data_IF_756792289954
#
_entry.id   IF_756792289954
#
_cell.length_a   1.000
_cell.length_b   1.000
_cell.length_c   1.000
_cell.angle_alpha   90.00
_cell.angle_beta   90.00
_cell.angle_gamma   90.00
#
_symmetry.space_group_name_H-M   'P 1'
#
loop_
_entity.id
_entity.type
_entity.pdbx_description
1 polymer ?
#
# COMPACT_ATOMS: atom_id res chain seq x y z
N UNK A 1 0.02 20.07 -3.74
CA UNK A 1 0.21 20.30 -2.46
C UNK A 1 1.46 20.27 -2.07
N UNK A 2 2.15 20.91 -1.09
CA UNK A 2 3.51 20.74 -1.16
C UNK A 2 3.79 20.15 0.64
N UNK A 3 4.49 19.81 0.96
CA UNK A 3 5.08 19.20 2.14
C UNK A 3 5.19 20.72 3.47
N UNK A 4 5.70 21.27 2.99
CA UNK A 4 5.60 22.96 3.67
C UNK A 4 4.08 23.57 4.02
N UNK A 5 3.38 23.26 3.01
CA UNK A 5 2.05 23.34 3.34
C UNK A 5 0.92 22.19 4.56
N UNK A 6 1.38 21.17 4.51
CA UNK A 6 1.35 20.38 5.88
C UNK A 6 2.24 20.45 7.20
N UNK A 7 3.75 20.49 6.64
CA UNK A 7 3.92 21.37 8.11
C UNK A 7 3.22 22.30 9.13
N UNK A 8 2.91 23.49 8.17
CA UNK A 8 2.42 24.54 8.78
C UNK A 8 1.22 24.27 9.11
N UNK A 9 0.44 23.33 8.61
CA UNK A 9 -1.12 23.33 8.97
C UNK A 9 -1.59 22.11 9.84
N UNK A 10 -0.56 20.94 9.96
CA UNK A 10 -1.31 20.20 10.82
C UNK A 10 -0.15 19.76 11.91
N UNK A 11 -0.42 20.44 13.24
CA UNK A 11 0.06 20.14 14.55
C UNK A 11 0.24 19.20 15.01
N UNK A 12 -0.26 18.13 14.88
CA UNK A 12 -0.29 16.58 15.87
C UNK A 12 0.95 16.17 16.09
N UNK A 13 1.31 15.54 17.45
CA UNK A 13 2.31 14.69 17.88
C UNK A 13 2.58 13.77 16.28
N UNK A 14 1.38 12.94 15.87
CA UNK A 14 1.83 12.06 14.63
C UNK A 14 2.07 12.57 13.27
N UNK A 15 2.06 13.43 12.86
CA UNK A 15 2.38 14.71 11.67
C UNK A 15 3.39 14.82 12.06
N UNK A 16 4.27 15.95 13.13
CA UNK A 16 4.97 16.37 13.50
C UNK A 16 6.08 14.75 13.19
N UNK A 17 6.28 14.13 13.46
CA UNK A 17 6.76 12.93 14.01
C UNK A 17 6.94 12.26 12.21
N UNK A 18 5.90 12.29 11.22
CA UNK A 18 5.81 11.65 10.27
C UNK A 18 6.79 12.65 9.32
N UNK A 19 6.66 13.87 9.61
CA UNK A 19 7.59 14.90 8.68
C UNK A 19 8.81 14.84 8.94
N UNK A 20 9.43 14.64 10.40
CA UNK A 20 10.56 14.76 11.18
C UNK A 20 11.34 13.05 10.23
N UNK A 21 10.48 12.36 9.96
CA UNK A 21 11.09 11.21 9.51
C UNK A 21 11.34 11.07 7.97
N UNK A 22 10.31 11.80 7.70
CA UNK A 22 10.55 12.27 5.77
C UNK A 22 11.69 13.13 5.98
N UNK A 23 11.63 13.93 6.39
CA UNK A 23 12.38 15.36 6.07
C UNK A 23 13.86 14.46 6.69
N UNK A 24 14.02 13.48 7.42
CA UNK A 24 15.40 12.59 7.84
C UNK A 24 16.04 11.94 6.63
N UNK A 25 14.77 11.37 6.11
CA UNK A 25 14.99 10.50 4.67
C UNK A 25 15.49 11.55 3.68
N UNK A 26 14.93 12.18 3.53
CA UNK A 26 15.04 13.12 2.37
C UNK A 26 16.66 13.40 1.93
N UNK A 27 17.05 14.07 3.32
CA UNK A 27 18.60 14.82 3.34
C UNK A 27 19.54 13.03 3.09
N UNK A 28 19.25 11.86 3.21
CA UNK A 28 19.95 11.31 2.33
C UNK A 28 20.81 11.40 0.92
N UNK A 29 22.22 11.09 1.16
CA UNK A 29 23.15 11.53 -0.14
C UNK A 29 22.43 10.94 -1.00
N UNK A 30 21.98 9.99 -0.83
CA UNK A 30 21.47 9.19 -2.65
C UNK A 30 20.20 10.23 -3.08
N UNK A 31 19.66 11.30 -2.68
CA UNK A 31 18.75 11.81 -2.75
C UNK A 31 19.66 13.51 -3.49
N UNK A 32 20.29 13.72 -3.01
CA UNK A 32 21.30 15.02 -3.51
C UNK A 32 20.26 16.23 -3.41
N UNK A 33 19.56 16.48 -2.32
CA UNK A 33 18.60 17.83 -1.90
C UNK A 33 17.30 17.40 -3.18
N UNK A 34 17.30 16.58 -3.61
CA UNK A 34 15.71 16.16 -4.58
C UNK A 34 16.01 16.90 -6.15
N UNK A 35 17.67 16.97 -6.19
CA UNK A 35 18.24 17.65 -7.65
C UNK A 35 17.75 16.25 -8.67
N UNK A 36 18.59 15.03 -8.53
CA UNK A 36 18.77 14.11 -9.31
C UNK A 36 17.32 14.26 -10.78
N UNK A 37 16.12 14.58 -10.02
CA UNK A 37 15.21 13.74 -11.30
C UNK A 37 14.22 15.04 -11.62
N UNK A 38 14.67 16.31 -10.96
CA UNK A 38 13.85 18.16 -10.79
C UNK A 38 13.40 18.14 -12.26
N UNK A 39 13.83 17.38 -13.06
CA UNK A 39 13.13 18.37 -14.73
C UNK A 39 12.34 16.99 -14.94
N UNK A 40 11.72 15.60 -14.56
CA UNK A 40 11.40 14.52 -14.79
C UNK A 40 9.78 14.96 -14.32
N UNK A 41 9.02 14.32 -15.29
CA UNK A 41 7.77 14.44 -15.04
C UNK A 41 7.11 12.74 -15.28
N UNK A 42 6.93 12.45 -14.19
CA UNK A 42 6.85 10.26 -14.04
C UNK A 42 5.42 10.33 -13.70
N UNK A 43 4.89 9.30 -14.51
CA UNK A 43 3.64 8.62 -14.27
C UNK A 43 3.60 7.32 -14.05
N UNK A 44 3.23 6.63 -12.52
CA UNK A 44 2.74 5.74 -12.37
C UNK A 44 1.52 4.67 -12.31
N UNK A 45 1.38 3.80 -13.00
CA UNK A 45 0.47 3.17 -13.37
C UNK A 45 -0.15 2.17 -12.34
N UNK A 46 -0.90 2.11 -11.46
CA UNK A 46 -1.38 1.10 -10.39
C UNK A 46 -0.63 2.06 -9.22
N UNK A 47 -1.84 2.31 -8.04
CA UNK A 47 -1.30 2.51 -6.79
C UNK A 47 -1.18 1.08 -6.03
N UNK A 48 -0.83 0.13 -6.24
CA UNK A 48 -0.34 -0.99 -5.40
C UNK A 48 0.68 -0.61 -4.48
N UNK A 49 0.96 -1.27 -3.88
CA UNK A 49 2.03 -1.49 -2.57
C UNK A 49 3.98 -1.15 -3.45
N UNK A 50 3.64 -1.84 -4.24
CA UNK A 50 5.66 -1.20 -5.31
C UNK A 50 4.95 0.16 -6.21
N UNK A 51 3.76 0.28 -6.85
CA UNK A 51 3.76 1.56 -7.06
C UNK A 51 3.99 3.06 -6.46
N UNK A 52 2.95 3.16 -5.12
CA UNK A 52 3.35 3.72 -4.59
C UNK A 52 4.72 3.84 -3.50
N UNK A 53 5.55 2.83 -3.43
CA UNK A 53 6.87 2.79 -2.79
C UNK A 53 7.23 3.50 -4.18
N UNK A 54 7.77 3.54 -5.29
CA UNK A 54 8.25 3.83 -6.31
C UNK A 54 8.19 5.29 -6.60
N UNK A 55 6.74 5.75 -6.17
CA UNK A 55 5.93 7.40 -6.22
C UNK A 55 7.26 8.24 -5.20
N UNK A 56 7.11 7.18 -4.42
CA UNK A 56 7.70 7.95 -3.08
C UNK A 56 9.14 7.98 -3.29
N UNK A 57 9.87 7.69 -3.46
CA UNK A 57 11.57 7.70 -4.42
C UNK A 57 11.59 8.19 -5.00
N UNK A 58 11.02 8.07 -6.19
CA UNK A 58 10.90 9.45 -7.74
C UNK A 58 10.63 10.72 -6.86
N UNK A 59 9.93 11.05 -5.84
CA UNK A 59 9.45 12.32 -5.23
C UNK A 59 10.70 12.69 -5.01
N UNK A 60 11.00 11.81 -3.76
CA UNK A 60 12.24 12.52 -3.19
C UNK A 60 13.96 12.56 -3.98
N UNK A 61 13.35 11.85 -5.13
CA UNK A 61 14.75 12.49 -6.07
C UNK A 61 14.30 14.12 -6.85
N UNK A 62 13.11 14.53 -6.36
CA UNK A 62 12.69 15.46 -7.07
C UNK A 62 12.25 15.18 -8.40
N UNK A 63 11.31 14.41 -8.72
CA UNK A 63 10.26 14.18 -9.86
C UNK A 63 9.13 14.83 -9.63
N UNK A 64 8.61 15.29 -10.66
CA UNK A 64 7.05 15.47 -10.56
C UNK A 64 6.50 14.34 -10.90
N UNK A 65 5.64 13.64 -9.70
CA UNK A 65 5.38 12.12 -9.55
C UNK A 65 3.62 12.03 -9.62
N UNK A 66 3.18 11.86 -10.74
CA UNK A 66 1.66 11.26 -10.62
C UNK A 66 1.33 9.54 -10.41
N UNK A 67 0.55 9.03 -9.86
CA UNK A 67 0.11 8.02 -9.34
C UNK A 67 -0.82 7.89 -9.90
N UNK A 68 -1.86 6.95 -11.11
CA UNK A 68 -3.06 6.53 -11.13
C UNK A 68 -3.56 5.04 -10.72
N UNK A 69 -4.57 5.09 -10.44
CA UNK A 69 -5.39 3.66 -9.66
C UNK A 69 -6.75 3.91 -10.88
N UNK A 70 -6.80 2.70 -11.70
CA UNK A 70 -8.04 2.19 -11.72
C UNK A 70 -9.64 2.02 -10.86
N UNK A 71 -9.01 1.74 -9.40
CA UNK A 71 -10.13 1.14 -8.32
C UNK A 71 -10.20 2.88 -7.87
N UNK A 72 -11.01 3.26 -7.39
CA UNK A 72 -11.53 4.21 -6.41
C UNK A 72 -10.96 4.18 -5.05
N UNK A 73 -11.54 2.61 -4.87
CA UNK A 73 -10.61 2.06 -3.16
C UNK A 73 -9.74 0.87 -3.25
N UNK A 74 -9.33 0.89 -2.25
CA UNK A 74 -8.14 -0.63 -1.60
C UNK A 74 -9.32 -1.54 -0.67
N UNK A 75 -9.86 -2.61 -2.00
CA UNK A 75 -10.70 -3.38 -1.56
C UNK A 75 -10.02 -4.76 -0.99
N UNK A 76 -8.70 -4.92 -1.72
CA UNK A 76 -8.05 -6.13 -1.15
C UNK A 76 -7.93 -6.63 0.33
N UNK A 77 -7.87 -7.49 0.79
CA UNK A 77 -7.93 -7.98 1.81
C UNK A 77 -6.81 -8.88 2.16
N UNK A 78 -5.91 -9.59 1.52
CA UNK A 78 -4.85 -10.71 1.31
C UNK A 78 -3.86 -9.86 2.95
N UNK A 79 -3.10 -10.71 3.67
CA UNK A 79 -2.51 -10.63 4.52
C UNK A 79 -0.72 -10.58 3.86
N UNK A 80 -0.16 -10.01 3.76
CA UNK A 80 1.27 -10.49 3.48
C UNK A 80 2.34 -10.12 4.80
N UNK A 81 2.99 -11.33 4.63
CA UNK A 81 3.80 -11.87 5.72
C UNK A 81 5.22 -10.65 5.10
N UNK A 82 5.96 -9.93 6.04
CA UNK A 82 6.98 -9.03 5.56
C UNK A 82 8.23 -9.26 6.10
N UNK A 83 9.38 -9.17 5.70
CA UNK A 83 10.56 -9.29 5.51
C UNK A 83 11.23 -8.00 6.95
N UNK A 84 12.05 -8.44 7.50
CA UNK A 84 12.52 -7.37 8.34
C UNK A 84 12.92 -5.79 7.99
N UNK A 85 13.86 -6.15 6.80
CA UNK A 85 14.20 -4.86 6.07
C UNK A 85 12.96 -3.85 5.70
N UNK A 86 11.68 -4.71 5.35
CA UNK A 86 10.70 -4.01 4.73
C UNK A 86 10.03 -3.12 5.85
N UNK A 87 10.15 -4.23 7.63
CA UNK A 87 9.46 -3.37 8.22
C UNK A 87 10.01 -1.87 8.71
N UNK A 88 11.78 -2.48 8.72
CA UNK A 88 12.33 -0.77 9.10
C UNK A 88 12.24 0.12 8.10
N UNK A 89 12.30 -0.24 6.47
CA UNK A 89 11.84 0.67 5.46
C UNK A 89 10.14 1.56 6.00
N UNK A 90 9.49 0.67 6.20
CA UNK A 90 8.30 1.18 6.17
C UNK A 90 8.35 2.25 7.50
N UNK A 91 9.19 2.11 8.72
CA UNK A 91 8.81 2.68 10.08
C UNK A 91 9.36 3.86 9.51
N UNK A 92 10.56 3.76 8.79
CA UNK A 92 11.30 5.39 8.22
C UNK A 92 10.14 6.50 7.62
N UNK A 93 9.32 5.91 7.27
CA UNK A 93 8.45 6.25 6.31
C UNK A 93 7.05 6.45 7.34
N UNK A 94 6.79 6.23 8.39
CA UNK A 94 6.08 6.64 9.52
C UNK A 94 5.32 5.53 9.64
N UNK A 95 5.28 4.49 9.74
CA UNK A 95 4.35 3.68 9.81
C UNK A 95 5.03 3.24 11.54
N UNK A 96 3.26 3.12 11.98
CA UNK A 96 3.00 2.86 13.50
C UNK A 96 4.38 1.38 14.42
N UNK A 97 5.14 2.21 15.20
CA UNK A 97 5.55 0.93 15.82
C UNK A 97 4.58 0.29 16.51
N UNK A 98 5.05 -1.11 16.91
CA UNK A 98 4.29 -1.94 17.50
C UNK A 98 5.55 -2.59 18.86
N UNK A 99 5.33 -2.24 20.07
CA UNK A 99 5.54 -2.38 21.09
C UNK A 99 5.26 -4.37 21.38
N UNK A 100 6.65 -5.21 21.83
CA UNK A 100 7.60 -5.22 21.18
C UNK A 100 7.93 -5.19 19.55
N UNK A 101 6.86 -5.68 19.11
CA UNK A 101 7.30 -6.25 17.45
C UNK A 101 6.17 -4.89 16.53
N UNK A 102 6.64 -5.13 15.08
CA UNK A 102 5.50 -4.42 14.35
C UNK A 102 4.27 -5.07 14.21
N UNK A 103 4.25 -6.10 14.42
CA UNK A 103 2.89 -6.77 14.45
C UNK A 103 2.96 -8.11 15.69
N UNK A 104 1.80 -8.38 16.29
CA UNK A 104 2.29 -9.35 17.40
C UNK A 104 1.46 -10.61 16.61
N UNK A 105 2.56 -11.95 17.53
CA UNK A 105 2.55 -12.93 17.07
C UNK A 105 3.52 -13.47 16.79
N UNK A 106 3.99 -14.87 15.62
CA UNK A 106 5.14 -15.16 15.57
C UNK A 106 5.67 -14.96 14.31
N UNK A 107 4.59 -14.35 13.96
CA UNK A 107 5.35 -13.53 11.93
C UNK A 107 4.54 -12.14 12.08
N UNK A 108 5.58 -11.43 11.06
CA UNK A 108 5.58 -9.89 11.00
C UNK A 108 4.58 -10.21 9.35
N UNK A 109 2.76 -10.41 10.12
CA UNK A 109 2.01 -9.64 9.07
C UNK A 109 1.62 -8.23 8.69
N UNK A 110 1.08 -7.96 7.31
CA UNK A 110 0.38 -6.77 7.60
C UNK A 110 -0.51 -7.13 6.29
N UNK A 111 -2.51 -6.49 6.43
CA UNK A 111 -2.87 -6.56 5.26
C UNK A 111 -2.56 -5.54 4.43
N UNK A 112 -2.81 -6.21 2.86
CA UNK A 112 -2.57 -5.25 1.78
C UNK A 112 -2.84 -3.67 1.62
N UNK A 113 -4.24 -3.59 1.97
CA UNK A 113 -4.95 -2.58 2.08
C UNK A 113 -4.38 -1.94 3.49
N UNK A 114 -4.06 -2.11 4.02
CA UNK A 114 -3.47 -1.48 5.58
C UNK A 114 -1.71 -0.53 5.19
N UNK A 115 -0.83 -1.87 4.15
CA UNK A 115 0.02 -1.11 3.75
C UNK A 115 0.33 -0.12 2.54
N UNK A 116 -1.15 -0.34 1.85
CA UNK A 116 -0.95 0.69 1.11
C UNK A 116 -1.60 1.79 1.73
N UNK A 117 -2.67 2.21 2.54
CA UNK A 117 -2.65 3.15 3.14
C UNK A 117 -1.47 4.04 3.69
N UNK A 118 -0.45 2.87 4.53
CA UNK A 118 0.76 3.86 5.16
C UNK A 118 1.44 4.35 4.16
N UNK A 119 1.50 4.04 2.81
CA UNK A 119 2.70 3.90 1.29
C UNK A 119 1.79 5.54 0.63
N UNK A 120 0.80 5.11 0.92
CA UNK A 120 -0.57 5.85 -0.26
C UNK A 120 -0.34 7.59 1.36
N UNK A 121 -0.66 7.70 2.42
CA UNK A 121 -0.34 8.30 3.02
C UNK A 121 0.83 9.76 3.24
N UNK A 122 2.34 8.36 3.34
CA UNK A 122 3.52 8.75 2.67
C UNK A 122 3.65 9.96 1.54
N UNK A 123 3.16 9.07 0.25
CA UNK A 123 2.93 9.40 -0.68
C UNK A 123 2.38 11.32 -0.91
N UNK A 124 1.12 11.28 -0.06
CA UNK A 124 0.57 12.62 -0.17
C UNK A 124 0.94 13.34 0.81
N UNK A 125 1.78 13.26 1.60
CA UNK A 125 1.86 14.19 2.74
C UNK A 125 3.70 15.06 1.48
N UNK A 126 4.65 14.27 0.73
CA UNK A 126 5.73 14.16 0.20
C UNK A 126 5.14 15.29 -1.42
N UNK A 127 3.69 15.33 -2.06
CA UNK A 127 3.57 15.94 -2.59
C UNK A 127 3.28 15.20 -4.37
N UNK A 128 3.17 13.85 -3.89
CA UNK A 128 2.59 12.89 -4.97
C UNK A 128 1.10 13.31 -5.26
N UNK A 129 1.20 13.35 -6.62
CA UNK A 129 -0.62 13.57 -6.99
C UNK A 129 -0.75 12.67 -7.05
N UNK A 130 -2.32 11.40 -6.70
CA UNK A 130 -2.90 10.30 -6.84
C UNK A 130 -4.43 11.00 -7.62
N UNK A 131 -4.32 10.38 -8.42
CA UNK A 131 -5.60 10.15 -9.55
C UNK A 131 -6.23 8.32 -9.17
N UNK A 132 -7.28 8.35 -8.60
CA UNK A 132 -8.16 7.17 -8.21
C UNK A 132 -9.07 6.99 -9.55
N UNK A 133 -9.75 6.17 -10.33
CA UNK A 133 -10.89 5.88 -11.08
C UNK A 133 -9.99 6.07 -12.27
N UNK A 134 -8.99 6.45 -12.50
CA UNK A 134 -8.19 6.87 -14.16
C UNK A 134 -7.61 5.57 -14.82
N UNK A 135 -7.89 4.78 -15.34
CA UNK A 135 -7.09 3.88 -16.09
C UNK A 135 -6.53 4.37 -17.57
N UNK A 136 -5.28 3.42 -17.24
CA UNK A 136 -4.41 3.84 -18.58
C UNK A 136 -4.78 2.99 -19.57
N UNK A 137 -4.73 3.63 -20.64
CA UNK A 137 -5.42 3.01 -22.00
C UNK A 137 -4.08 2.40 -23.15
N UNK A 138 -3.10 3.78 -23.27
CA UNK A 138 -2.05 3.12 -24.23
C UNK A 138 -1.15 4.78 -24.63
N UNK A 139 -0.01 4.48 -24.72
CA UNK A 139 0.56 5.70 -24.99
C UNK A 139 0.84 6.81 -26.49
N UNK A 140 0.76 7.43 -26.11
CA UNK A 140 0.14 8.48 -27.88
C UNK A 140 1.87 9.17 -28.13
N UNK A 141 2.45 8.71 -28.84
CA UNK A 141 3.41 9.30 -29.72
C UNK A 141 3.17 10.85 -29.72
N UNK A 142 4.44 11.80 -29.84
CA UNK A 142 4.20 13.02 -30.44
C UNK A 142 4.42 13.49 -32.25
N UNK A 143 3.58 13.96 -32.30
CA UNK A 143 3.54 14.23 -33.86
C UNK A 143 5.23 14.98 -34.40
N UNK A 144 5.69 15.47 -33.46
CA UNK A 144 6.90 16.18 -33.62
C UNK A 144 7.83 16.04 -32.71
N UNK A 145 8.44 16.21 -33.00
CA UNK A 145 9.96 16.16 -31.66
C UNK A 145 9.81 17.20 -30.90
N UNK A 146 9.49 18.53 -30.77
CA UNK A 146 8.75 19.28 -29.84
C UNK A 146 7.62 18.96 -29.20
N UNK A 147 7.02 18.23 -29.35
CA UNK A 147 6.00 17.99 -28.46
C UNK A 147 6.17 16.56 -27.40
N UNK A 148 5.47 17.01 -26.19
CA UNK A 148 5.80 15.19 -25.03
C UNK A 148 5.35 14.36 -25.82
N UNK A 149 5.49 13.65 -25.21
CA UNK A 149 5.00 12.17 -25.08
C UNK A 149 3.64 12.23 -23.99
N UNK A 150 2.65 11.88 -24.18
CA UNK A 150 1.59 11.67 -23.35
C UNK A 150 0.43 10.64 -23.36
N UNK A 151 -0.99 10.46 -22.52
CA UNK A 151 -0.66 9.20 -22.27
C UNK A 151 -2.61 9.26 -22.95
N UNK A 152 -3.07 7.94 -23.37
CA UNK A 152 -4.31 8.01 -23.39
C UNK A 152 -4.68 7.33 -22.44
N UNK A 153 -5.96 7.74 -21.60
CA UNK A 153 -6.89 7.52 -20.39
C UNK A 153 -8.32 7.42 -20.57
N UNK A 154 -8.70 6.64 -19.45
CA UNK A 154 -9.99 6.39 -19.01
C UNK A 154 -10.70 7.10 -17.68
N UNK A 155 -11.46 8.00 -17.65
CA UNK A 155 -12.01 9.02 -18.56
C UNK A 155 -11.28 9.45 -19.85
N UNK A 156 -11.35 9.88 -20.90
CA UNK A 156 -10.49 10.41 -21.89
C UNK A 156 -9.92 11.93 -21.70
N UNK A 157 -11.35 12.38 -21.30
CA UNK A 157 -11.14 13.88 -20.53
C UNK A 157 -10.22 14.29 -19.74
N UNK A 158 -9.82 13.39 -19.17
CA UNK A 158 -8.96 13.33 -17.85
C UNK A 158 -7.60 14.58 -18.03
N UNK A 159 -7.45 15.29 -16.79
CA UNK A 159 -6.56 16.41 -16.90
C UNK A 159 -5.17 16.06 -17.38
N UNK A 160 -4.65 14.73 -16.64
CA UNK A 160 -3.60 14.01 -17.09
C UNK A 160 -2.72 14.05 -18.31
N UNK A 161 -4.26 13.26 -19.52
CA UNK A 161 -4.16 12.79 -20.64
C UNK A 161 -3.37 14.16 -21.73
N UNK A 162 -3.49 15.45 -20.93
CA UNK A 162 -2.73 16.64 -21.73
C UNK A 162 -1.29 16.89 -21.44
N UNK A 163 -1.12 16.37 -20.13
CA UNK A 163 -0.07 16.46 -19.21
C UNK A 163 1.39 15.83 -20.38
N UNK A 164 2.66 16.13 -20.46
CA UNK A 164 3.62 15.74 -20.93
C UNK A 164 4.26 14.74 -19.85
N UNK A 165 4.74 13.60 -20.61
CA UNK A 165 5.42 12.72 -19.30
C UNK A 165 6.75 12.10 -19.94
N UNK A 166 7.73 11.81 -19.76
CA UNK A 166 8.98 11.68 -19.76
C UNK A 166 9.29 9.95 -19.41
N UNK A 167 8.86 9.49 -18.01
CA UNK A 167 8.81 8.52 -17.54
C UNK A 167 7.51 7.93 -17.08
N UNK A 168 7.31 6.61 -17.84
CA UNK A 168 5.97 6.10 -17.73
C UNK A 168 6.71 4.48 -16.69
N UNK A 169 5.81 4.16 -15.65
CA UNK A 169 6.27 2.68 -15.01
C UNK A 169 4.96 2.45 -14.36
N UNK A 170 4.95 0.77 -15.12
CA UNK A 170 4.38 0.00 -14.89
C UNK A 170 4.04 -0.63 -13.33
N UNK A 171 3.26 -0.73 -12.69
CA UNK A 171 2.62 -1.20 -11.05
C UNK A 171 1.21 -2.15 -11.12
N UNK A 172 0.95 -1.97 -12.21
CA UNK A 172 -0.52 -2.93 -12.43
C UNK A 172 -0.59 -4.48 -11.64
N UNK A 173 0.35 -4.93 -11.51
CA UNK A 173 0.54 -6.12 -11.08
C UNK A 173 0.09 -7.61 -11.94
N UNK A 174 -0.70 -8.21 -11.93
CA UNK A 174 -0.70 -9.30 -12.96
C UNK A 174 -1.36 -8.61 -14.28
N UNK A 175 -1.88 -7.62 -14.70
CA UNK A 175 -1.77 -7.06 -15.99
C UNK A 175 -1.10 -6.29 -16.47
N UNK A 176 -0.22 -6.55 -17.44
CA UNK A 176 0.69 -5.51 -17.98
C UNK A 176 -0.24 -5.00 -19.13
N UNK A 177 -0.60 -3.11 -18.93
CA UNK A 177 -1.32 -2.89 -19.98
C UNK A 177 -0.48 -2.02 -21.16
N UNK A 178 0.82 -1.71 -20.23
CA UNK A 178 1.91 -0.87 -20.58
C UNK A 178 2.93 -1.46 -22.46
N UNK A 179 2.65 -0.68 -23.36
CA UNK A 179 3.09 -1.69 -24.38
C UNK A 179 4.53 -2.03 -24.64
N UNK A 180 4.95 -3.10 -24.96
CA UNK A 180 6.60 -3.30 -25.43
C UNK A 180 6.97 -4.44 -24.28
N UNK A 181 5.94 -4.44 -23.82
CA UNK A 181 6.09 -5.45 -21.99
C UNK A 181 5.66 -6.84 -22.67
N UNK A 182 6.46 -8.23 -22.42
CA UNK A 182 5.45 -9.67 -22.58
C UNK A 182 5.86 -10.20 -20.92
N UNK A 183 5.13 -10.58 -20.67
CA UNK A 183 5.21 -11.40 -19.44
C UNK A 183 5.17 -12.76 -19.50
N UNK A 184 5.72 -12.97 -19.11
CA UNK A 184 6.26 -15.05 -18.81
C UNK A 184 5.34 -15.41 -17.64
N UNK A 185 4.34 -16.08 -18.14
CA UNK A 185 3.85 -16.20 -16.40
C UNK A 185 4.15 -18.04 -16.20
N UNK A 186 4.93 -18.45 -14.59
CA UNK A 186 4.99 -19.60 -14.43
C UNK A 186 3.92 -20.12 -13.55
N UNK A 187 3.52 -20.65 -13.82
CA UNK A 187 1.91 -21.21 -12.56
C UNK A 187 2.23 -22.53 -11.62
N UNK A 188 3.07 -23.10 -10.61
CA UNK A 188 3.11 -24.27 -10.11
C UNK A 188 1.78 -24.14 -8.94
N UNK A 189 1.72 -25.50 -8.74
CA UNK A 189 0.73 -25.87 -7.48
C UNK A 189 1.78 -25.52 -6.08
N UNK A 190 1.80 -24.45 -4.76
CA UNK A 190 2.87 -24.92 -3.97
C UNK A 190 1.93 -24.75 -2.62
N UNK A 191 0.67 -23.95 -3.08
CA UNK A 191 -0.11 -23.99 -1.48
C UNK A 191 -1.59 -23.63 -2.08
N UNK A 192 -2.90 -24.07 -1.20
CA UNK A 192 -3.77 -23.63 -1.24
C UNK A 192 -3.90 -22.27 -0.10
N UNK A 193 -4.71 -20.70 -0.53
CA UNK A 193 -4.49 -19.61 0.96
C UNK A 193 -5.98 -19.50 0.58
N UNK A 194 -6.88 -19.59 1.68
CA UNK A 194 -8.04 -19.44 1.86
C UNK A 194 -8.38 -18.22 3.22
N UNK A 195 -9.30 -17.17 2.24
CA UNK A 195 -9.06 -16.24 3.05
C UNK A 195 -10.34 -16.11 3.62
N UNK A 196 -11.29 -15.89 4.65
CA UNK A 196 -12.36 -15.22 5.11
C UNK A 196 -12.58 -14.08 6.12
N UNK A 197 -13.61 -14.02 5.64
CA UNK A 197 -14.48 -12.50 6.33
C UNK A 197 -15.58 -12.61 7.42
N UNK A 198 -14.82 -12.56 8.57
CA UNK A 198 -15.84 -12.72 9.59
C UNK A 198 -16.45 -11.71 10.37
N UNK A 199 -17.97 -11.41 10.61
CA UNK A 199 -18.53 -9.71 11.33
C UNK A 199 -17.85 -10.00 12.63
N UNK A 200 -17.00 -9.32 13.16
CA UNK A 200 -16.50 -9.55 14.50
C UNK A 200 -17.82 -8.96 15.43
N UNK A 201 -18.40 -9.82 16.14
CA UNK A 201 -19.31 -9.86 17.64
C UNK A 201 -18.96 -8.79 18.31
N UNK A 202 -18.01 -8.17 18.83
CA UNK A 202 -17.25 -7.61 20.08
C UNK A 202 -17.41 -8.34 21.34
N UNK A 203 -17.34 -9.88 21.37
CA UNK A 203 -16.91 -10.89 22.40
C UNK A 203 -15.89 -10.42 22.80
N UNK A 204 -15.87 -10.78 24.26
CA UNK A 204 -14.86 -10.49 25.47
C UNK A 204 -13.49 -11.37 24.60
N UNK A 205 -13.58 -12.81 24.25
CA UNK A 205 -12.94 -13.31 23.23
C UNK A 205 -11.93 -12.46 22.50
N UNK A 206 -12.82 -11.87 21.02
CA UNK A 206 -12.46 -10.99 20.34
C UNK A 206 -12.04 -9.86 20.70
N UNK A 207 -11.73 -9.50 21.77
CA UNK A 207 -11.83 -8.41 22.57
C UNK A 207 -10.21 -8.33 22.98
N UNK A 208 -9.73 -9.53 23.27
CA UNK A 208 -8.10 -10.23 23.61
C UNK A 208 -7.69 -10.22 22.77
N UNK A 209 -8.21 -10.64 21.30
CA UNK A 209 -7.09 -10.77 20.67
C UNK A 209 -6.63 -9.43 19.64
N UNK A 210 -5.31 -9.55 19.51
CA UNK A 210 -4.24 -8.63 19.13
C UNK A 210 -4.55 -8.07 17.94
N UNK A 211 -4.88 -6.78 17.40
CA UNK A 211 -4.89 -6.56 16.17
C UNK A 211 -4.39 -7.41 14.94
N UNK A 212 -3.19 -8.11 14.64
CA UNK A 212 -2.42 -8.97 13.95
C UNK A 212 -2.17 -10.02 14.61
N UNK A 213 -2.58 -11.24 14.46
CA UNK A 213 -2.14 -12.85 15.05
C UNK A 213 -1.91 -13.54 13.90
N UNK A 214 -0.05 -14.18 13.79
CA UNK A 214 -0.28 -15.11 13.18
C UNK A 214 0.47 -16.02 13.77
N UNK A 215 0.44 -17.78 13.54
CA UNK A 215 0.83 -18.71 13.71
C UNK A 215 1.08 -19.69 12.65
N UNK A 216 2.38 -20.50 12.73
CA UNK A 216 2.55 -20.98 11.59
C UNK A 216 2.75 -22.47 12.58
N UNK A 217 2.85 -23.88 11.64
CA UNK A 217 3.35 -25.12 12.06
C UNK A 217 4.53 -25.11 12.85
N UNK A 218 5.05 -24.88 11.91
CA UNK A 218 6.68 -24.49 12.33
C UNK A 218 7.05 -24.23 13.74
N UNK A 219 5.92 -23.88 14.51
CA UNK A 219 6.43 -23.18 15.50
C UNK A 219 5.21 -23.26 16.67
N UNK A 220 4.13 -24.19 16.18
CA UNK A 220 2.88 -24.69 17.48
C UNK A 220 2.22 -26.04 16.57
N UNK A 221 3.40 -27.21 16.56
CA UNK A 221 2.72 -28.29 15.67
C UNK A 221 1.74 -28.64 16.63
N UNK A 222 1.71 -28.68 18.04
CA UNK A 222 0.65 -29.51 19.04
C UNK A 222 -0.63 -28.79 18.68
N UNK A 223 -1.12 -27.72 18.29
CA UNK A 223 -1.72 -27.22 17.72
C UNK A 223 -2.57 -27.03 16.91
N UNK A 224 -1.42 -27.23 15.52
CA UNK A 224 -2.22 -27.82 14.40
C UNK A 224 -2.30 -29.31 14.15
N UNK A 225 -1.58 -29.92 14.90
CA UNK A 225 -1.51 -31.82 15.25
C UNK A 225 -3.50 -31.43 16.01
N UNK A 226 -3.59 -31.06 16.99
CA UNK A 226 -4.76 -31.13 17.10
C UNK A 226 -5.87 -31.00 16.51
N UNK A 227 -5.70 -29.40 15.54
CA UNK A 227 -6.63 -29.10 14.60
C UNK A 227 -6.90 -29.86 13.70
N UNK A 228 -6.08 -30.52 13.04
CA UNK A 228 -6.34 -31.65 12.35
C UNK A 228 -7.14 -33.26 12.69
N UNK A 229 -6.63 -33.60 14.16
CA UNK A 229 -7.43 -34.57 14.47
C UNK A 229 -8.83 -34.50 14.74
N UNK A 230 -8.95 -32.83 14.84
CA UNK A 230 -10.45 -32.41 15.48
C UNK A 230 -11.21 -32.26 13.90
N UNK A 231 -10.17 -31.90 12.97
CA UNK A 231 -11.22 -31.26 11.58
C UNK A 231 -11.31 -31.81 10.62
N UNK A 232 -9.57 -32.33 10.36
CA UNK A 232 -9.25 -33.11 9.23
C UNK A 232 -8.63 -32.44 8.26
N UNK A 233 -8.58 -31.24 8.75
CA UNK A 233 -8.07 -30.38 7.75
C UNK A 233 -6.38 -30.50 8.17
N UNK A 234 -5.61 -30.00 7.19
CA UNK A 234 -4.05 -29.78 6.87
C UNK A 234 -3.86 -28.54 7.25
N UNK A 235 -3.41 -27.44 8.31
CA UNK A 235 -2.75 -26.76 7.84
C UNK A 235 -1.22 -26.04 8.17
N UNK A 236 -0.57 -25.07 7.52
CA UNK A 236 0.72 -24.95 7.60
C UNK A 236 0.40 -23.49 8.52
N UNK A 237 -0.25 -22.37 8.11
CA UNK A 237 -0.09 -21.20 8.79
C UNK A 237 -1.63 -20.54 8.64
N UNK A 238 -1.97 -20.05 9.91
CA UNK A 238 -3.46 -19.08 10.31
C UNK A 238 -2.54 -17.71 10.56
N UNK A 239 -3.38 -16.87 9.62
CA UNK A 239 -3.65 -15.38 10.13
C UNK A 239 -4.13 -14.89 10.42
N UNK A 240 -4.65 -14.42 11.48
CA UNK A 240 -5.84 -13.56 12.64
C UNK A 240 -5.70 -11.72 12.22
N UNK A 241 -6.26 -10.96 11.59
CA UNK A 241 -6.65 -9.16 11.28
C UNK A 241 -7.42 -8.72 11.50
N UNK A 242 -8.09 -8.72 12.62
CA UNK A 242 -8.63 -7.89 13.44
C UNK A 242 -8.56 -6.32 13.05
N UNK A 243 -9.72 -5.51 12.60
CA UNK A 243 -9.84 -4.13 11.92
C UNK A 243 -10.41 -3.47 13.51
N UNK A 244 -9.60 -3.02 13.88
CA UNK A 244 -10.34 -1.76 15.25
C UNK A 244 -10.31 -0.42 14.50
N UNK A 245 -11.65 -0.12 14.12
CA UNK A 245 -12.17 0.78 14.01
C UNK A 245 -12.25 2.09 14.89
N UNK A 246 -10.84 2.67 14.89
CA UNK A 246 -10.66 3.66 16.12
C UNK A 246 -12.00 5.05 16.04
N UNK A 247 -13.05 4.52 16.66
CA UNK A 247 -13.84 6.07 16.79
C UNK A 247 -13.02 6.58 18.04
N UNK A 248 -12.08 7.64 17.39
CA UNK A 248 -11.84 8.97 17.55
C UNK A 248 -12.70 9.75 16.97
N UNK A 249 -13.55 10.24 17.71
CA UNK A 249 -13.80 11.26 18.18
C UNK A 249 -14.35 12.12 16.95
N UNK A 250 -15.80 12.31 16.70
CA UNK A 250 -16.25 13.23 15.68
C UNK A 250 -15.83 14.31 14.52
N UNK A 251 -16.84 13.55 13.52
CA UNK A 251 -17.03 14.39 12.10
C UNK A 251 -16.15 14.57 11.34
N UNK A 252 -15.39 14.00 10.34
CA UNK A 252 -15.11 14.43 9.04
C UNK A 252 -14.88 12.90 8.24
N UNK A 253 -15.78 12.91 7.40
CA UNK A 253 -16.12 11.43 6.28
C UNK A 253 -17.13 10.86 7.05
N UNK A 254 -18.61 11.24 6.93
CA UNK A 254 -19.86 10.61 6.13
C UNK A 254 -20.33 10.50 5.18
N UNK A 255 -19.65 9.44 4.68
CA UNK A 255 -20.04 8.71 3.33
C UNK A 255 -19.33 7.51 3.34
N UNK A 256 -19.54 6.77 3.97
CA UNK A 256 -19.66 4.89 3.47
C UNK A 256 -20.79 4.42 4.87
N UNK A 257 -21.29 3.71 3.67
CA UNK A 257 -22.58 2.87 4.19
C UNK A 257 -22.31 1.43 4.91
N UNK A 258 -21.33 0.99 5.42
CA UNK A 258 -20.97 -0.03 6.65
C UNK A 258 -19.95 0.14 7.39
N UNK A 259 -21.40 -0.09 8.03
CA UNK A 259 -20.54 0.27 9.97
C UNK A 259 -20.20 -1.40 10.18
N UNK A 260 -19.33 -1.73 9.89
CA UNK A 260 -19.12 -3.53 9.97
C UNK A 260 -17.60 -3.29 10.43
N UNK A 261 -16.82 -3.73 11.60
CA UNK A 261 -16.07 -4.04 12.17
C UNK A 261 -15.95 -5.33 11.16
N UNK A 262 -15.01 -5.80 10.41
CA UNK A 262 -14.33 -7.24 9.91
C UNK A 262 -12.90 -7.64 10.33
N UNK A 263 -13.52 -8.70 10.72
CA UNK A 263 -12.47 -10.04 10.69
C UNK A 263 -12.17 -10.70 10.04
N UNK A 264 -10.61 -10.88 9.60
CA UNK A 264 -9.95 -11.43 7.90
C UNK A 264 -9.74 -12.64 8.68
N UNK A 265 -9.88 -14.00 8.43
CA UNK A 265 -8.80 -14.95 9.14
C UNK A 265 -7.96 -15.56 7.67
N UNK A 266 -6.60 -15.63 7.09
CA UNK A 266 -6.32 -16.22 6.47
C UNK A 266 -5.39 -17.51 6.63
N UNK A 267 -6.15 -18.84 6.04
CA UNK A 267 -5.94 -19.94 6.51
C UNK A 267 -4.92 -20.37 5.37
N UNK A 268 -3.27 -21.04 5.37
CA UNK A 268 -2.75 -21.62 4.08
C UNK A 268 -1.91 -22.63 4.71
#
# INVERSE_FOLDING_TARGET
MSIEYFQENVKSCRAVNLFKLVDERAKMPVFNGNMQASNVSQVVVGAGPIGLRTAIESQLLGARVCVMEKRTSFTRNNVLHLWPWVIEDLKSLGAKHFYPRFCTGTMNHISIKRLQCILLKTALVLGVEIFPGVEFRDVVEPSAESEPWRLALKPADHPLSTRGVDVLIGAEGKHVTIPGFRRKEFRGKLAIAITANFKNMRTTAEAIVDEISGVAFVYKQDFFNNLYDEFGIALENIVYYKVILALSHRNYFQTDPWPVSRTTLTIS
#
